data_IF_117404196794
#
_entry.id   IF_117404196794
#
_cell.length_a   1.000
_cell.length_b   1.000
_cell.length_c   1.000
_cell.angle_alpha   90.00
_cell.angle_beta   90.00
_cell.angle_gamma   90.00
#
_symmetry.space_group_name_H-M   'P 1'
#
loop_
_entity.id
_entity.type
_entity.pdbx_description
1 polymer ?
#
# COMPACT_ATOMS: atom_id res chain seq x y z
N UNK A 1 -28.22 -3.27 -15.08
CA UNK A 1 -27.33 -4.70 -14.61
C UNK A 1 -26.28 -5.01 -15.93
N UNK A 2 -25.43 -5.30 -15.50
CA UNK A 2 -23.93 -4.84 -13.95
C UNK A 2 -22.90 -4.06 -14.99
N UNK A 3 -22.59 -3.05 -14.24
CA UNK A 3 -21.29 -2.12 -14.69
C UNK A 3 -20.09 -2.60 -14.16
N UNK A 4 -19.39 -3.59 -14.37
CA UNK A 4 -18.28 -4.41 -13.76
C UNK A 4 -17.37 -3.59 -13.45
N UNK A 5 -17.20 -3.08 -12.32
CA UNK A 5 -15.91 -2.06 -11.47
C UNK A 5 -15.14 -3.31 -11.53
N UNK A 6 -13.94 -3.43 -12.72
CA UNK A 6 -12.98 -3.84 -12.71
C UNK A 6 -12.18 -2.81 -11.93
N UNK A 7 -12.04 -3.33 -10.22
CA UNK A 7 -10.91 -2.90 -9.40
C UNK A 7 -9.68 -3.37 -10.08
N UNK A 8 -8.91 -2.97 -10.98
CA UNK A 8 -7.45 -2.85 -10.97
C UNK A 8 -6.29 -3.28 -10.04
N UNK A 9 -6.37 -4.85 -9.73
CA UNK A 9 -4.73 -5.13 -8.69
C UNK A 9 -3.98 -4.88 -9.31
N UNK A 10 -3.36 -3.70 -8.63
CA UNK A 10 -1.68 -2.90 -9.07
C UNK A 10 -0.72 -4.08 -8.97
N UNK A 11 -1.29 -5.55 -8.27
CA UNK A 11 0.13 -6.52 -7.54
C UNK A 11 0.20 -7.14 -8.50
N UNK A 12 -0.58 -7.31 -9.87
CA UNK A 12 -0.09 -7.84 -11.08
C UNK A 12 0.60 -7.44 -12.16
N UNK A 13 1.04 -6.33 -12.23
CA UNK A 13 1.99 -5.72 -12.65
C UNK A 13 3.55 -5.45 -12.75
N UNK A 14 3.52 -7.02 -13.73
CA UNK A 14 5.19 -7.45 -13.64
C UNK A 14 6.21 -6.26 -14.39
N UNK A 15 6.99 -6.12 -13.84
CA UNK A 15 7.96 -4.84 -14.09
C UNK A 15 7.58 -3.52 -14.88
N UNK A 16 7.15 -2.56 -14.13
CA UNK A 16 6.17 -1.54 -14.87
C UNK A 16 6.79 -0.36 -15.21
N UNK A 17 8.42 -0.37 -14.67
CA UNK A 17 9.27 0.52 -14.73
C UNK A 17 10.41 0.78 -15.64
N UNK A 18 10.75 1.76 -16.34
CA UNK A 18 12.09 1.30 -17.33
C UNK A 18 13.09 1.26 -16.54
N UNK A 19 13.32 1.45 -15.63
CA UNK A 19 14.75 1.08 -14.69
C UNK A 19 14.66 0.00 -13.60
N UNK A 20 15.71 -1.08 -13.91
CA UNK A 20 15.84 -2.14 -13.00
C UNK A 20 15.80 -1.99 -11.70
N UNK A 21 16.40 -0.96 -10.80
CA UNK A 21 16.44 -0.85 -9.41
C UNK A 21 14.96 -0.32 -9.28
N UNK A 22 14.40 0.19 -9.87
CA UNK A 22 12.66 0.69 -9.51
C UNK A 22 11.55 -0.46 -9.71
N UNK A 23 12.35 -1.50 -10.31
CA UNK A 23 11.53 -2.46 -10.72
C UNK A 23 11.85 -3.63 -9.43
N UNK A 24 13.15 -3.97 -8.78
CA UNK A 24 13.32 -4.10 -7.52
C UNK A 24 12.31 -4.12 -6.17
N UNK A 25 12.28 -2.65 -6.27
CA UNK A 25 11.53 -2.00 -4.93
C UNK A 25 10.35 -2.05 -5.44
N UNK A 26 9.59 -1.85 -6.47
CA UNK A 26 8.22 -2.14 -6.86
C UNK A 26 8.04 -3.94 -6.58
N UNK A 27 8.61 -4.91 -6.67
CA UNK A 27 8.45 -6.24 -6.68
C UNK A 27 8.76 -6.46 -4.91
N UNK A 28 9.54 -6.02 -4.01
CA UNK A 28 9.52 -5.58 -2.97
C UNK A 28 7.69 -4.86 -2.40
N UNK A 29 7.82 -4.07 -2.68
CA UNK A 29 6.29 -3.53 -2.44
C UNK A 29 5.15 -4.13 -2.79
N UNK A 30 4.94 -5.29 -3.97
CA UNK A 30 3.72 -5.73 -4.06
C UNK A 30 3.54 -6.65 -3.09
N UNK A 31 3.95 -7.08 -2.57
CA UNK A 31 4.44 -8.41 -0.98
C UNK A 31 4.12 -7.20 -0.05
N UNK A 32 4.14 -5.96 -0.25
CA UNK A 32 4.56 -5.35 1.28
C UNK A 32 3.69 -4.68 1.58
N UNK A 33 3.05 -4.01 0.45
CA UNK A 33 1.90 -3.04 0.70
C UNK A 33 0.86 -3.08 0.74
N UNK A 34 0.03 -2.84 1.55
CA UNK A 34 -1.56 -2.15 0.90
C UNK A 34 -1.97 -1.86 -0.05
N UNK A 35 -3.10 -1.91 -0.78
CA UNK A 35 -3.37 -1.51 -2.52
C UNK A 35 -3.28 0.35 -2.11
N UNK A 36 -4.12 0.81 -0.91
CA UNK A 36 -3.71 2.44 -1.09
C UNK A 36 -2.14 2.83 -1.42
N UNK A 37 -1.41 2.19 -0.55
CA UNK A 37 -0.20 2.27 -0.48
C UNK A 37 0.76 1.86 -1.69
N UNK A 38 0.08 1.03 -1.88
CA UNK A 38 1.21 0.34 -3.04
C UNK A 38 0.31 1.31 -4.40
N UNK A 39 -0.77 2.03 -4.79
CA UNK A 39 -0.93 2.94 -5.52
C UNK A 39 -0.51 4.20 -5.64
N UNK A 40 0.38 4.71 -4.05
CA UNK A 40 0.75 6.33 -4.52
C UNK A 40 2.01 5.81 -4.74
N UNK A 41 2.38 4.16 -4.01
CA UNK A 41 4.33 4.48 -3.95
C UNK A 41 4.22 4.03 -5.45
N UNK A 42 3.47 3.48 -6.36
CA UNK A 42 3.37 3.30 -7.57
C UNK A 42 3.31 4.62 -8.34
N UNK A 43 2.48 5.86 -8.13
CA UNK A 43 2.45 6.91 -8.65
C UNK A 43 3.89 7.93 -8.46
N UNK A 44 4.76 8.15 -7.21
CA UNK A 44 6.03 8.45 -7.19
C UNK A 44 6.59 7.72 -7.76
N UNK A 45 7.24 6.18 -7.68
CA UNK A 45 8.02 5.56 -8.14
C UNK A 45 8.01 5.86 -10.24
N UNK A 46 6.78 6.30 -10.03
CA UNK A 46 6.64 6.76 -11.79
C UNK A 46 6.91 7.75 -11.91
N UNK A 47 6.72 8.63 -11.54
CA UNK A 47 7.52 10.40 -11.35
C UNK A 47 9.03 10.45 -11.37
N UNK A 48 9.70 9.24 -10.70
CA UNK A 48 10.97 9.23 -10.15
C UNK A 48 11.43 8.54 -11.59
N UNK A 49 11.07 7.49 -11.96
CA UNK A 49 11.80 6.78 -13.64
C UNK A 49 11.23 7.93 -14.73
N UNK A 50 10.76 8.59 -14.96
CA UNK A 50 10.55 9.85 -15.62
C UNK A 50 11.99 10.62 -15.07
N UNK A 51 12.20 11.43 -14.31
CA UNK A 51 13.07 12.06 -13.97
C UNK A 51 14.42 11.89 -13.65
N UNK A 52 14.74 10.35 -13.93
CA UNK A 52 16.27 9.45 -13.85
C UNK A 52 16.21 8.71 -15.69
N UNK A 53 15.15 9.07 -16.24
CA UNK A 53 15.26 8.83 -17.50
C UNK A 53 15.62 9.96 -18.28
N UNK A 54 15.37 11.38 -17.87
CA UNK A 54 15.69 12.44 -18.16
C UNK A 54 16.91 13.22 -17.77
N UNK A 55 17.52 12.68 -16.36
CA UNK A 55 19.18 12.66 -16.12
C UNK A 55 19.96 11.86 -17.08
N UNK A 56 19.69 10.35 -17.18
CA UNK A 56 20.65 9.71 -18.00
C UNK A 56 20.51 10.48 -19.44
N UNK A 57 19.59 10.92 -20.11
CA UNK A 57 19.38 11.68 -21.45
C UNK A 57 20.42 12.82 -21.58
N UNK A 58 20.22 13.69 -20.35
CA UNK A 58 21.29 14.64 -20.12
C UNK A 58 22.54 14.47 -19.48
N UNK A 59 22.78 13.21 -19.02
CA UNK A 59 23.99 13.08 -18.85
C UNK A 59 24.69 12.39 -19.64
N UNK A 60 24.47 11.65 -20.44
CA UNK A 60 24.45 11.15 -22.18
C UNK A 60 25.28 12.30 -22.84
N UNK A 61 24.87 13.66 -22.67
CA UNK A 61 25.26 15.12 -23.27
C UNK A 61 26.59 15.61 -22.14
N UNK A 62 26.92 15.01 -21.74
CA UNK A 62 28.09 15.48 -20.39
C UNK A 62 28.04 16.81 -19.57
N UNK A 63 26.42 16.84 -19.42
CA UNK A 63 26.08 18.60 -18.44
C UNK A 63 26.30 18.05 -17.22
N UNK A 64 26.65 17.08 -16.48
CA UNK A 64 26.60 16.95 -15.37
C UNK A 64 27.88 15.74 -14.50
N UNK A 65 29.11 17.05 -14.76
CA UNK A 65 29.90 16.26 -14.24
C UNK A 65 30.64 16.32 -12.79
N UNK A 66 29.27 16.86 -12.10
CA UNK A 66 29.98 17.29 -10.66
C UNK A 66 28.64 16.10 -9.52
N UNK A 67 28.21 15.50 -10.52
CA UNK A 67 26.88 14.27 -10.30
C UNK A 67 26.02 14.86 -9.02
N UNK A 68 25.80 15.97 -9.06
CA UNK A 68 25.09 16.60 -7.90
C UNK A 68 23.58 16.36 -8.34
N UNK A 69 22.75 15.96 -9.64
CA UNK A 69 21.58 15.54 -9.68
C UNK A 69 21.68 14.42 -9.92
N UNK A 70 22.76 13.34 -9.34
CA UNK A 70 22.30 11.87 -9.63
C UNK A 70 22.12 11.86 -7.91
N UNK A 71 23.22 12.45 -7.36
CA UNK A 71 22.99 12.24 -6.05
C UNK A 71 21.63 12.75 -5.30
N UNK A 72 21.28 13.69 -5.58
CA UNK A 72 19.72 14.20 -5.60
C UNK A 72 18.44 13.50 -6.00
N UNK A 73 18.50 12.78 -7.24
CA UNK A 73 17.42 11.48 -7.33
C UNK A 73 17.65 10.37 -6.42
N UNK A 74 19.35 10.15 -5.99
CA UNK A 74 19.13 9.29 -5.05
C UNK A 74 19.02 9.17 -3.94
N UNK A 75 19.06 10.52 -3.44
CA UNK A 75 17.88 10.69 -1.98
C UNK A 75 16.71 10.94 -2.54
N UNK A 76 15.83 11.48 -3.58
CA UNK A 76 14.78 11.16 -3.50
C UNK A 76 14.34 9.81 -3.27
N UNK A 77 14.62 9.08 -3.91
CA UNK A 77 14.43 7.42 -3.98
C UNK A 77 14.51 6.77 -2.86
N UNK A 78 15.49 7.38 -1.82
CA UNK A 78 15.93 6.76 -0.47
C UNK A 78 14.84 7.57 0.86
N UNK A 79 14.18 8.89 0.33
CA UNK A 79 13.10 9.52 0.89
C UNK A 79 12.15 9.02 0.85
N UNK A 80 11.51 8.06 -0.77
CA UNK A 80 10.80 7.71 -1.12
C UNK A 80 10.39 6.30 -0.45
N UNK A 81 11.57 5.49 -0.62
CA UNK A 81 11.56 4.45 0.40
C UNK A 81 11.24 4.50 1.99
N UNK A 82 11.93 5.38 2.30
CA UNK A 82 11.72 5.63 3.70
C UNK A 82 9.97 5.59 4.08
N UNK A 83 9.47 6.66 3.39
CA UNK A 83 8.22 6.92 3.38
C UNK A 83 7.10 5.65 3.43
N UNK A 84 7.62 4.75 2.88
CA UNK A 84 6.78 3.91 2.68
C UNK A 84 7.60 2.45 3.46
N UNK A 85 8.31 2.30 4.28
CA UNK A 85 9.00 1.46 5.43
C UNK A 85 9.53 0.37 4.39
N UNK A 86 10.24 0.95 3.43
CA UNK A 86 10.22 -0.22 2.06
C UNK A 86 12.24 -0.15 2.45
N UNK A 87 12.70 0.61 3.33
CA UNK A 87 14.62 0.84 3.67
C UNK A 87 14.75 -0.20 4.54
N UNK A 88 14.21 -0.39 5.96
CA UNK A 88 14.38 -1.23 6.65
C UNK A 88 15.43 -2.34 6.72
N UNK A 89 15.10 -3.40 5.21
CA UNK A 89 15.69 -4.30 4.70
C UNK A 89 16.94 -4.07 3.84
N UNK A 90 17.73 -2.53 3.87
CA UNK A 90 18.79 -2.35 3.20
C UNK A 90 19.94 -2.14 4.24
N UNK A 91 19.46 -2.10 5.68
CA UNK A 91 20.94 -1.75 6.69
C UNK A 91 20.77 -3.18 7.14
N UNK A 92 20.26 -4.02 6.91
CA UNK A 92 20.45 -5.48 7.25
C UNK A 92 21.72 -6.39 6.63
N UNK A 93 21.67 -5.43 5.54
CA UNK A 93 22.35 -5.79 4.03
C UNK A 93 23.83 -5.31 4.42
N UNK A 94 23.91 -4.41 5.41
CA UNK A 94 25.42 -3.96 5.89
C UNK A 94 26.06 -4.70 7.15
N UNK A 95 25.39 -4.75 7.98
CA UNK A 95 26.05 -5.92 9.63
C UNK A 95 25.73 -7.10 9.70
N UNK A 96 26.65 -8.21 9.23
CA UNK A 96 26.50 -9.36 9.25
C UNK A 96 26.15 -10.15 10.94
N UNK A 97 26.37 -9.73 11.77
CA UNK A 97 26.17 -9.20 13.46
C UNK A 97 24.87 -8.82 13.90
N UNK A 98 23.97 -8.45 12.91
CA UNK A 98 22.42 -8.48 13.10
C UNK A 98 21.51 -9.50 12.75
N UNK A 99 21.84 -10.28 11.91
CA UNK A 99 20.83 -11.38 11.47
C UNK A 99 20.75 -11.85 13.27
N UNK A 100 19.61 -11.67 14.07
CA UNK A 100 19.03 -12.05 15.51
C UNK A 100 18.95 -13.13 14.96
N UNK A 101 19.31 -14.51 15.55
CA UNK A 101 19.36 -15.64 15.38
C UNK A 101 17.79 -15.72 16.93
N UNK A 102 16.70 -15.92 16.31
CA UNK A 102 15.75 -16.31 17.12
C UNK A 102 16.05 -17.04 18.33
N UNK A 103 16.26 -16.67 19.12
CA UNK A 103 16.36 -17.60 20.87
C UNK A 103 14.86 -17.37 20.59
N UNK A 104 13.88 -18.67 21.11
CA UNK A 104 12.60 -19.05 21.35
C UNK A 104 12.73 -18.60 22.98
N UNK A 105 12.11 -17.62 23.15
CA UNK A 105 11.85 -17.71 25.05
C UNK A 105 10.20 -18.08 25.31
N UNK A 106 10.55 -18.65 26.76
CA UNK A 106 9.31 -19.40 26.71
C UNK A 106 8.09 -18.46 27.32
N UNK A 107 6.71 -18.40 26.73
CA UNK A 107 5.56 -17.78 27.02
C UNK A 107 5.53 -18.31 28.06
N UNK A 108 5.79 -17.78 29.46
CA UNK A 108 4.85 -17.68 30.61
C UNK A 108 3.70 -17.21 30.56
N UNK A 109 2.51 -17.18 30.59
CA UNK A 109 1.56 -16.67 30.37
C UNK A 109 0.68 -16.22 32.04
N UNK A 110 1.43 -14.90 32.35
CA UNK A 110 0.42 -14.31 33.56
C UNK A 110 -0.15 -13.34 33.54
N UNK A 111 -1.69 -13.82 33.85
CA UNK A 111 -3.33 -13.39 32.81
C UNK A 111 -3.86 -12.19 34.25
N UNK A 112 -3.14 -11.06 34.02
CA UNK A 112 -3.21 -10.29 35.37
C UNK A 112 -3.47 -8.64 34.61
N UNK A 113 -3.91 -8.55 33.04
CA UNK A 113 -3.80 -7.31 32.82
C UNK A 113 -4.96 -7.53 31.73
N UNK A 114 -5.89 -8.63 31.57
CA UNK A 114 -6.94 -9.13 30.61
C UNK A 114 -8.23 -7.92 30.63
N UNK A 115 -8.55 -6.99 31.71
CA UNK A 115 -9.73 -6.27 32.07
C UNK A 115 -9.90 -4.92 30.85
N UNK A 116 -8.91 -4.84 30.10
CA UNK A 116 -10.09 -4.01 28.87
C UNK A 116 -9.76 -4.26 27.50
N UNK A 117 -9.20 -5.92 27.37
CA UNK A 117 -8.93 -5.79 25.96
C UNK A 117 -10.42 -6.53 24.87
N UNK A 118 -11.18 -5.65 24.46
CA UNK A 118 -12.10 -5.97 23.56
C UNK A 118 -12.06 -6.98 22.65
N UNK A 119 -10.50 -6.82 22.01
CA UNK A 119 -10.40 -7.62 20.83
C UNK A 119 -9.35 -9.17 21.31
N UNK A 120 -9.03 -9.69 20.69
CA UNK A 120 -8.04 -10.67 20.74
C UNK A 120 -6.55 -10.15 20.49
N UNK A 121 -6.86 -9.25 19.41
CA UNK A 121 -5.81 -8.79 18.78
C UNK A 121 -5.27 -7.37 19.55
N UNK A 122 -3.81 -7.07 19.55
CA UNK A 122 -3.14 -6.29 20.82
C UNK A 122 -3.65 -4.93 19.78
N UNK A 123 -3.47 -5.37 18.11
CA UNK A 123 -3.24 -3.85 17.26
C UNK A 123 -4.88 -3.54 16.81
N UNK A 124 -5.62 -4.33 17.11
CA UNK A 124 -6.97 -3.65 17.17
C UNK A 124 -7.89 -3.04 18.26
N UNK A 125 -7.16 -3.72 19.76
CA UNK A 125 -7.36 -2.44 20.84
C UNK A 125 -6.66 -1.25 20.82
N UNK A 126 -5.64 -0.89 20.36
CA UNK A 126 -4.83 0.20 19.95
C UNK A 126 -5.52 0.88 18.85
N UNK A 127 -6.23 0.84 18.14
CA UNK A 127 -6.86 1.34 17.09
C UNK A 127 -8.54 1.79 17.69
N UNK A 128 -9.23 0.59 18.23
CA UNK A 128 -10.00 0.76 19.19
C UNK A 128 -10.20 2.50 20.14
N UNK A 129 -9.26 1.98 21.19
CA UNK A 129 -8.49 3.25 22.07
C UNK A 129 -8.53 4.36 21.17
N UNK A 130 -7.83 4.57 19.99
CA UNK A 130 -7.96 5.80 19.24
C UNK A 130 -9.07 6.50 18.37
N UNK A 131 -10.03 5.58 18.24
CA UNK A 131 -11.25 5.68 17.87
C UNK A 131 -12.17 6.36 19.12
N UNK A 132 -12.15 6.17 20.04
CA UNK A 132 -12.91 6.19 21.13
C UNK A 132 -12.37 7.35 21.67
N UNK A 133 -11.23 8.40 21.18
CA UNK A 133 -10.44 9.25 21.58
C UNK A 133 -10.88 10.10 20.42
N UNK A 134 -11.00 9.71 19.52
CA UNK A 134 -11.45 10.37 17.51
C UNK A 134 -12.91 11.10 18.16
N UNK A 135 -13.86 10.70 19.33
CA UNK A 135 -15.27 11.10 19.48
C UNK A 135 -16.16 11.18 18.47
N UNK A 136 -16.25 9.81 17.64
CA UNK A 136 -17.25 9.64 17.24
C UNK A 136 -18.60 9.14 18.00
N UNK A 137 -20.08 9.77 17.15
CA UNK A 137 -20.85 9.34 18.03
C UNK A 137 -21.44 7.73 18.22
N UNK A 138 -21.86 7.87 19.47
CA UNK A 138 -22.27 6.48 20.29
C UNK A 138 -22.91 5.52 18.72
N UNK A 139 -23.51 5.69 17.66
CA UNK A 139 -24.08 5.23 17.06
C UNK A 139 -22.60 4.64 15.74
N UNK A 140 -22.03 5.37 15.53
CA UNK A 140 -20.96 5.26 14.52
C UNK A 140 -20.01 4.28 15.54
N UNK A 141 -19.66 4.22 16.89
CA UNK A 141 -18.76 3.57 17.14
C UNK A 141 -19.32 2.02 17.52
N UNK A 142 -20.61 1.87 17.59
CA UNK A 142 -21.27 0.55 17.51
C UNK A 142 -21.09 0.23 16.29
N UNK A 143 -21.31 0.83 14.94
CA UNK A 143 -21.11 0.57 13.86
C UNK A 143 -19.31 -0.10 13.66
N UNK A 144 -18.52 0.92 13.90
CA UNK A 144 -17.03 0.77 13.79
C UNK A 144 -16.52 -0.68 14.79
N UNK A 145 -17.52 -0.90 16.13
CA UNK A 145 -16.81 -2.04 17.32
C UNK A 145 -17.54 -3.08 16.15
N UNK A 146 -18.67 -3.24 15.31
CA UNK A 146 -18.89 -4.68 14.20
C UNK A 146 -18.09 -4.83 13.26
N UNK A 147 -17.62 -3.71 12.56
CA UNK A 147 -16.32 -3.62 11.73
C UNK A 147 -15.25 -4.28 12.12
N UNK A 148 -14.87 -3.90 13.56
CA UNK A 148 -13.37 -4.46 14.17
C UNK A 148 -14.08 -6.17 14.39
N UNK A 149 -15.02 -6.31 15.59
CA UNK A 149 -15.34 -8.05 15.57
C UNK A 149 -15.30 -8.56 14.27
N UNK A 150 -16.11 -8.11 12.75
CA UNK A 150 -15.89 -9.02 11.69
C UNK A 150 -14.23 -8.91 11.29
N UNK A 151 -13.65 -7.67 11.57
CA UNK A 151 -12.16 -7.89 11.56
C UNK A 151 -11.36 -9.31 12.39
N UNK A 152 -11.70 -9.43 13.24
CA UNK A 152 -10.77 -10.58 14.18
C UNK A 152 -11.74 -11.93 14.02
N UNK A 153 -12.92 -11.90 13.24
CA UNK A 153 -13.28 -13.15 13.36
C UNK A 153 -12.30 -13.51 11.55
N UNK A 154 -12.29 -12.22 10.95
CA UNK A 154 -11.41 -12.59 9.45
C UNK A 154 -9.41 -13.15 9.81
N UNK A 155 -9.26 -12.41 11.07
CA UNK A 155 -8.19 -12.95 11.29
C UNK A 155 -8.14 -14.34 12.03
N UNK A 156 -9.04 -14.46 12.40
CA UNK A 156 -9.08 -16.05 13.56
C UNK A 156 -9.28 -17.29 12.23
N UNK A 157 -10.41 -16.51 11.01
CA UNK A 157 -10.45 -17.90 10.26
C UNK A 157 -8.59 -17.96 9.60
N UNK A 158 -8.18 -16.68 9.24
CA UNK A 158 -6.82 -16.88 8.59
C UNK A 158 -5.82 -17.63 9.66
N UNK A 159 -5.99 -17.59 10.75
CA UNK A 159 -5.11 -18.74 11.73
C UNK A 159 -5.90 -20.29 11.38
N UNK A 160 -6.81 -20.17 11.17
CA UNK A 160 -7.48 -21.44 11.35
C UNK A 160 -7.34 -22.22 9.70
N UNK A 161 -6.99 -21.42 8.40
CA UNK A 161 -6.78 -21.66 7.70
C UNK A 161 -5.26 -22.36 7.51
N UNK A 162 -4.13 -21.24 8.21
CA UNK A 162 -2.58 -21.55 8.06
C UNK A 162 -2.24 -22.69 8.86
N UNK A 163 -3.05 -22.98 9.75
CA UNK A 163 -2.97 -24.53 10.98
C UNK A 163 -3.41 -25.70 9.92
N UNK A 164 -4.61 -25.66 8.90
CA UNK A 164 -5.23 -26.29 8.19
C UNK A 164 -4.18 -26.65 6.36
N UNK A 165 -3.62 -25.17 6.58
CA UNK A 165 -2.49 -25.92 5.85
C UNK A 165 -0.81 -25.96 6.63
N UNK A 166 -0.98 -25.84 7.11
CA UNK A 166 0.47 -26.24 8.23
C UNK A 166 0.34 -27.94 8.57
N UNK A 167 -0.80 -28.21 8.70
CA UNK A 167 -1.23 -29.59 9.46
C UNK A 167 -1.43 -30.40 8.34
N UNK A 168 -1.38 -29.76 6.96
CA UNK A 168 -1.03 -30.87 5.67
C UNK A 168 -0.12 -32.53 5.80
N UNK A 169 0.51 -32.26 6.95
CA UNK A 169 0.87 -33.37 7.27
C UNK A 169 -0.17 -34.55 7.64
N UNK A 170 -0.10 -35.66 6.62
CA UNK A 170 -1.25 -36.79 7.31
C UNK A 170 -0.21 -37.19 8.66
N UNK A 171 -1.00 -37.93 9.88
CA UNK A 171 -0.13 -38.64 11.05
C UNK A 171 0.67 -40.15 10.42
N UNK A 172 0.62 -40.33 9.26
CA UNK A 172 1.42 -41.51 8.41
C UNK A 172 2.85 -41.32 7.49
N UNK A 173 3.17 -39.81 7.13
CA UNK A 173 3.84 -39.42 6.77
C UNK A 173 5.14 -38.87 7.64
N UNK A 174 6.13 -39.60 7.47
CA UNK A 174 7.41 -39.17 8.64
C UNK A 174 7.91 -38.06 8.33
N UNK A 175 8.58 -37.23 9.65
CA UNK A 175 8.66 -36.15 9.95
C UNK A 175 9.87 -35.74 9.28
N UNK A 176 9.33 -34.96 7.91
CA UNK A 176 10.13 -34.16 6.77
C UNK A 176 10.40 -33.14 7.99
N UNK A 177 11.68 -32.43 8.10
CA UNK A 177 11.66 -31.25 8.38
C UNK A 177 11.41 -30.48 7.13
N UNK A 178 11.17 -29.29 7.64
CA UNK A 178 10.34 -28.40 6.54
C UNK A 178 11.48 -27.57 5.37
N UNK A 179 12.21 -27.76 5.39
CA UNK A 179 13.75 -27.11 4.65
C UNK A 179 14.46 -28.61 3.59
N UNK A 180 14.06 -29.87 3.50
CA UNK A 180 14.62 -30.69 2.66
C UNK A 180 13.82 -30.46 1.27
N UNK A 181 14.65 -29.74 0.44
CA UNK A 181 14.31 -29.92 -1.18
C UNK A 181 13.15 -31.57 -1.38
N UNK A 182 12.59 -31.68 -1.46
CA UNK A 182 12.12 -33.17 -2.20
C UNK A 182 13.04 -33.55 -3.75
N UNK A 183 14.18 -33.93 -3.72
CA UNK A 183 15.22 -33.87 -4.88
C UNK A 183 13.90 -35.38 -6.09
N UNK A 184 13.33 -36.09 -5.31
CA UNK A 184 12.61 -37.03 -6.21
C UNK A 184 11.85 -35.65 -7.41
N UNK A 185 10.99 -34.83 -6.38
CA UNK A 185 9.97 -33.79 -6.90
C UNK A 185 10.64 -32.49 -8.12
N UNK A 186 11.78 -32.78 -8.29
CA UNK A 186 12.87 -31.74 -9.09
C UNK A 186 12.22 -32.20 -10.17
N UNK A 187 12.31 -33.67 -10.58
CA UNK A 187 12.41 -34.27 -12.11
C UNK A 187 11.18 -34.44 -12.72
N UNK A 188 10.22 -34.24 -11.96
CA UNK A 188 8.90 -34.39 -12.77
C UNK A 188 8.76 -32.51 -12.82
N UNK A 189 9.32 -31.60 -12.84
CA UNK A 189 9.26 -30.34 -12.97
C UNK A 189 9.72 -30.39 -14.94
N UNK A 190 10.42 -31.15 -15.18
CA UNK A 190 10.89 -31.08 -16.69
C UNK A 190 10.36 -32.00 -17.54
N UNK A 191 9.28 -32.45 -17.13
CA UNK A 191 8.60 -33.42 -17.86
C UNK A 191 7.70 -32.81 -19.12
N UNK A 192 8.37 -32.01 -19.96
CA UNK A 192 6.90 -31.58 -21.22
C UNK A 192 6.10 -33.13 -21.40
N UNK A 193 4.67 -33.02 -21.30
CA UNK A 193 3.96 -34.06 -21.40
C UNK A 193 3.77 -34.46 -22.63
N UNK A 194 4.78 -34.60 -23.27
CA UNK A 194 4.33 -34.54 -25.26
C UNK A 194 3.30 -36.23 -25.67
N UNK A 195 2.16 -35.78 -24.91
CA UNK A 195 0.69 -36.89 -25.63
C UNK A 195 0.10 -36.42 -25.98
N UNK A 196 0.02 -35.92 -27.10
CA UNK A 196 -0.45 -35.87 -28.74
C UNK A 196 -0.79 -36.78 -28.88
N UNK A 197 -2.09 -37.65 -28.61
CA UNK A 197 -2.86 -38.49 -29.47
C UNK A 197 -3.99 -38.44 -28.24
N UNK A 198 -5.18 -38.76 -28.55
CA UNK A 198 -6.77 -39.03 -28.24
C UNK A 198 -7.42 -39.30 -27.17
N UNK A 199 -8.17 -38.07 -27.11
CA UNK A 199 -9.70 -38.27 -27.22
C UNK A 199 -10.00 -39.15 -25.56
N UNK A 200 -9.17 -38.96 -24.96
CA UNK A 200 -9.90 -39.33 -23.52
C UNK A 200 -9.06 -38.23 -22.47
N UNK A 201 -10.44 -36.72 -22.11
CA UNK A 201 -10.23 -36.34 -21.07
C UNK A 201 -10.82 -36.65 -20.10
N UNK A 202 -10.29 -37.82 -19.64
CA UNK A 202 -11.04 -37.80 -18.00
C UNK A 202 -10.15 -38.76 -17.24
N UNK A 203 -9.84 -38.17 -16.27
CA UNK A 203 -8.71 -37.94 -15.06
C UNK A 203 -7.23 -38.29 -14.98
N UNK A 204 -6.84 -37.39 -15.47
CA UNK A 204 -5.58 -36.89 -14.86
C UNK A 204 -5.52 -36.48 -13.42
N UNK A 205 -4.90 -37.25 -12.92
CA UNK A 205 -4.90 -37.05 -11.38
C UNK A 205 -4.15 -35.26 -11.13
N UNK A 206 -5.30 -34.17 -10.71
CA UNK A 206 -5.02 -33.39 -10.36
C UNK A 206 -3.62 -33.00 -9.46
N UNK A 207 -2.36 -33.42 -9.40
CA UNK A 207 -1.09 -33.71 -8.85
C UNK A 207 -1.35 -32.42 -7.48
N UNK A 208 -1.38 -33.35 -6.23
CA UNK A 208 -1.47 -32.70 -4.91
C UNK A 208 -0.57 -31.58 -4.46
N UNK A 209 0.20 -30.81 -5.69
CA UNK A 209 0.80 -29.80 -5.69
C UNK A 209 0.08 -28.52 -6.42
N UNK A 210 -0.89 -29.07 -7.21
CA UNK A 210 -2.34 -27.62 -7.74
C UNK A 210 -2.72 -27.57 -6.10
N UNK A 211 -3.30 -28.60 -5.74
CA UNK A 211 -4.15 -28.24 -5.08
C UNK A 211 -3.20 -27.51 -4.07
N UNK A 212 -2.39 -28.03 -3.29
CA UNK A 212 -0.99 -27.38 -2.55
C UNK A 212 -1.01 -25.97 -2.85
N UNK A 213 -0.71 -25.41 -4.18
CA UNK A 213 -0.27 -24.43 -4.45
C UNK A 213 -2.01 -23.49 -4.86
N UNK A 214 -2.60 -24.14 -4.82
CA UNK A 214 -3.87 -23.24 -4.63
C UNK A 214 -4.15 -22.83 -3.50
N UNK A 215 -4.24 -23.52 -2.28
CA UNK A 215 -4.21 -23.50 -0.75
C UNK A 215 -3.29 -22.10 -0.19
N UNK A 216 -1.83 -22.30 -1.23
CA UNK A 216 -1.02 -21.22 -0.66
C UNK A 216 -1.32 -19.89 -1.02
N UNK A 217 -2.06 -19.91 -2.48
CA UNK A 217 -2.26 -18.66 -3.00
C UNK A 217 -3.48 -18.05 -2.37
N UNK A 218 -4.42 -18.93 -1.94
CA UNK A 218 -5.99 -18.80 -1.05
C UNK A 218 -5.47 -17.96 0.13
N UNK A 219 -4.19 -18.58 0.94
CA UNK A 219 -3.82 -17.84 2.06
C UNK A 219 -3.14 -16.35 2.32
N UNK A 220 -2.56 -16.85 1.64
CA UNK A 220 -1.92 -15.42 0.51
C UNK A 220 -2.93 -14.00 0.02
N UNK A 221 -3.62 -14.63 -0.75
CA UNK A 221 -4.97 -13.24 -0.43
C UNK A 221 -5.97 -13.33 0.88
N UNK A 222 -6.25 -14.11 1.64
CA UNK A 222 -6.28 -13.87 3.08
C UNK A 222 -5.86 -12.95 3.44
N UNK A 223 -4.41 -12.74 3.81
CA UNK A 223 -3.58 -12.30 4.55
C UNK A 223 -3.69 -11.15 3.66
N UNK A 224 -3.87 -10.87 2.63
CA UNK A 224 -3.99 -9.56 1.91
C UNK A 224 -5.20 -8.87 2.46
N UNK A 225 -6.36 -9.53 1.90
CA UNK A 225 -7.51 -9.12 2.69
C UNK A 225 -7.80 -8.23 4.27
N UNK A 226 -7.04 -9.34 4.67
CA UNK A 226 -6.70 -8.84 6.14
C UNK A 226 -5.82 -7.77 6.90
N UNK A 227 -5.05 -7.51 5.96
CA UNK A 227 -3.79 -6.48 6.02
C UNK A 227 -4.79 -5.26 5.45
N UNK A 228 -5.70 -5.30 4.20
CA UNK A 228 -5.86 -3.98 3.49
C UNK A 228 -7.45 -3.76 4.55
N UNK A 229 -7.90 -4.65 5.09
CA UNK A 229 -8.89 -4.28 6.17
C UNK A 229 -8.49 -3.40 6.99
N UNK A 230 -7.51 -4.15 7.53
CA UNK A 230 -7.02 -3.10 9.31
C UNK A 230 -6.31 -1.56 8.53
N UNK A 231 -5.78 -1.99 7.87
CA UNK A 231 -5.40 0.06 6.89
C UNK A 231 -6.42 0.57 7.45
N UNK A 232 -7.30 0.20 6.38
CA UNK A 232 -8.93 0.83 6.42
C UNK A 232 -9.58 1.27 7.78
N UNK A 233 -9.75 -0.19 8.70
CA UNK A 233 -10.15 0.54 10.19
C UNK A 233 -9.23 1.68 10.69
N UNK A 234 -7.83 1.15 10.34
CA UNK A 234 -6.97 2.99 10.71
C UNK A 234 -7.21 3.80 10.11
N UNK A 235 -7.65 3.98 9.31
CA UNK A 235 -8.07 5.64 8.78
C UNK A 235 -9.51 6.05 9.16
N UNK A 236 -10.02 4.97 8.67
CA UNK A 236 -11.78 5.21 9.36
C UNK A 236 -11.34 5.38 10.76
N UNK A 237 -10.37 4.73 12.22
CA UNK A 237 -10.63 5.05 13.42
C UNK A 237 -10.33 6.81 13.31
N UNK A 238 -9.06 6.54 12.49
CA UNK A 238 -8.37 8.12 12.26
C UNK A 238 -9.11 9.16 11.77
N UNK A 239 -10.47 9.27 11.71
CA UNK A 239 -11.17 10.25 10.83
C UNK A 239 -12.22 10.40 11.70
N UNK A 240 -12.06 10.96 12.63
CA UNK A 240 -13.70 11.28 13.59
C UNK A 240 -13.57 12.33 14.18
N UNK A 241 -14.98 12.55 14.22
CA UNK A 241 -14.83 14.55 14.56
C UNK A 241 -13.73 15.06 15.20
N UNK A 242 -12.65 14.57 16.05
CA UNK A 242 -11.91 14.43 16.78
C UNK A 242 -10.65 14.32 16.02
N UNK A 243 -10.54 13.77 15.39
CA UNK A 243 -9.47 13.37 14.31
C UNK A 243 -8.61 14.37 14.39
N UNK A 244 -7.48 14.73 14.47
CA UNK A 244 -6.41 15.69 13.25
C UNK A 244 -7.38 16.32 12.52
N UNK A 245 -7.50 17.48 11.74
CA UNK A 245 -8.81 17.68 11.03
C UNK A 245 -8.49 17.66 9.51
N UNK A 246 -7.55 17.54 9.18
CA UNK A 246 -6.57 17.10 7.93
C UNK A 246 -6.20 15.93 7.89
N UNK A 247 -6.32 14.79 6.87
CA UNK A 247 -5.42 13.74 6.59
C UNK A 247 -4.16 14.21 5.83
N UNK A 248 -4.12 15.50 5.28
CA UNK A 248 -2.85 15.67 4.53
C UNK A 248 -1.71 16.51 5.55
N UNK A 249 -0.32 15.82 5.96
CA UNK A 249 0.42 16.66 6.23
C UNK A 249 0.75 18.70 6.20
N UNK A 250 0.78 18.69 5.05
CA UNK A 250 1.45 20.19 4.18
C UNK A 250 -0.17 20.83 5.04
N UNK A 251 -1.56 20.30 4.98
CA UNK A 251 -2.80 21.04 5.40
C UNK A 251 -2.51 21.50 6.52
N UNK A 252 -2.42 20.11 7.90
CA UNK A 252 -2.19 20.06 8.78
C UNK A 252 -1.28 21.18 9.59
N UNK A 253 -0.46 21.36 9.18
CA UNK A 253 0.55 22.14 8.69
C UNK A 253 0.49 23.87 9.08
N UNK A 254 -0.09 24.12 7.93
CA UNK A 254 -0.84 25.18 7.65
C UNK A 254 -2.22 25.80 8.77
N UNK A 255 -2.69 24.41 8.99
CA UNK A 255 -4.04 24.75 10.50
C UNK A 255 -2.69 25.09 11.89
N UNK A 256 -2.06 24.35 11.89
CA UNK A 256 -1.10 24.64 12.88
C UNK A 256 -0.54 25.90 13.18
N UNK A 257 -0.18 26.77 11.87
CA UNK A 257 0.38 27.50 11.83
C UNK A 257 -0.65 28.95 12.14
N UNK A 258 -2.04 28.53 11.35
CA UNK A 258 -3.18 29.51 11.36
C UNK A 258 -3.65 29.42 12.85
N UNK A 259 -3.51 28.63 13.39
CA UNK A 259 -3.75 28.51 15.19
C UNK A 259 -2.82 29.53 16.33
N UNK A 260 -1.41 29.41 15.63
CA UNK A 260 -0.60 30.22 16.12
C UNK A 260 -0.48 31.24 16.08
N UNK A 261 -2.06 31.87 15.01
CA UNK A 261 -1.55 33.22 14.82
C UNK A 261 -3.02 33.91 14.66
N UNK A 262 -2.89 35.06 15.18
CA UNK A 262 -4.21 36.21 15.78
C UNK A 262 -5.15 36.05 15.24
N UNK A 263 -6.24 34.76 14.60
CA UNK A 263 -7.48 34.90 13.61
C UNK A 263 -8.24 35.08 14.96
N UNK A 264 -9.32 35.30 14.14
CA UNK A 264 -10.67 35.73 14.74
C UNK A 264 -11.31 33.98 15.14
N UNK A 265 -12.13 33.86 15.58
CA UNK A 265 -13.27 32.62 15.86
C UNK A 265 -13.85 32.66 14.45
N UNK A 266 -14.40 33.50 13.59
CA UNK A 266 -15.13 33.05 12.45
C UNK A 266 -14.25 33.10 10.71
N UNK A 267 -12.88 34.14 11.44
CA UNK A 267 -12.28 33.63 10.34
C UNK A 267 -11.86 32.36 10.26
N UNK A 268 -11.22 31.62 11.42
CA UNK A 268 -10.63 30.23 11.71
C UNK A 268 -11.63 29.28 10.98
N UNK A 269 -13.03 29.56 11.07
CA UNK A 269 -13.80 28.85 11.01
C UNK A 269 -14.31 28.78 9.74
N UNK A 270 -14.18 29.92 8.34
CA UNK A 270 -14.36 30.15 7.31
C UNK A 270 -12.69 29.76 6.67
N UNK A 271 -11.78 29.99 7.12
CA UNK A 271 -10.04 29.47 6.90
C UNK A 271 -10.20 27.47 7.13
N UNK A 272 -11.01 27.33 7.76
CA UNK A 272 -11.25 25.34 8.00
C UNK A 272 -12.11 25.11 7.36
N UNK A 273 -12.92 25.62 6.82
CA UNK A 273 -13.80 25.18 5.37
C UNK A 273 -12.92 25.45 3.79
N UNK A 274 -11.84 26.48 3.87
CA UNK A 274 -11.50 26.47 3.19
C UNK A 274 -10.29 25.51 3.08
N UNK A 275 -9.47 25.26 3.65
CA UNK A 275 -8.48 24.18 4.38
C UNK A 275 -8.94 23.02 3.64
N UNK A 276 -10.41 22.20 3.80
CA UNK A 276 -11.26 21.59 3.74
C UNK A 276 -11.77 20.97 1.94
N UNK A 277 -11.44 22.46 1.67
CA UNK A 277 -11.96 22.45 0.40
C UNK A 277 -10.80 21.97 -0.43
N UNK A 278 -9.47 22.44 0.27
CA UNK A 278 -8.64 22.44 -0.67
C UNK A 278 -7.80 20.43 -0.72
N UNK A 279 -8.06 20.64 0.90
CA UNK A 279 -7.93 19.01 1.06
C UNK A 279 -8.66 17.98 -0.13
N UNK A 280 -9.84 18.10 -0.26
CA UNK A 280 -10.76 17.39 -0.85
C UNK A 280 -10.24 17.24 -2.64
N UNK A 281 -9.99 18.60 -2.92
CA UNK A 281 -9.20 18.79 -3.92
C UNK A 281 -8.09 18.35 -4.23
N UNK A 282 -7.14 18.25 -3.26
CA UNK A 282 -5.87 17.58 -3.42
C UNK A 282 -6.17 15.96 -3.41
N UNK A 283 -7.33 15.41 -2.59
CA UNK A 283 -7.23 14.09 -2.68
C UNK A 283 -7.81 13.47 -3.97
N UNK A 284 -8.53 13.81 -4.90
CA UNK A 284 -9.35 14.06 -6.14
C UNK A 284 -8.51 14.19 -7.06
N UNK A 285 -7.26 15.21 -6.85
CA UNK A 285 -6.11 15.28 -7.97
C UNK A 285 -4.88 13.72 -7.84
N UNK A 286 -4.62 13.44 -6.10
CA UNK A 286 -4.27 12.16 -6.49
C UNK A 286 -4.94 11.19 -7.28
N UNK A 287 -6.60 11.13 -6.65
CA UNK A 287 -7.20 9.92 -7.13
C UNK A 287 -6.95 10.32 -8.87
N UNK A 288 -7.33 11.18 -9.64
CA UNK A 288 -6.97 11.18 -11.10
C UNK A 288 -5.83 11.20 -11.77
N UNK A 289 -4.41 11.24 -10.73
CA UNK A 289 -3.45 10.84 -10.98
C UNK A 289 -2.89 9.58 -10.77
N UNK A 290 -3.67 8.64 -9.97
CA UNK A 290 -3.66 7.11 -10.06
C UNK A 290 -4.36 6.10 -10.90
N UNK A 291 -5.63 6.81 -11.33
CA UNK A 291 -6.01 6.64 -12.97
C UNK A 291 -5.81 6.87 -14.01
N UNK A 292 -4.76 7.24 -13.98
CA UNK A 292 -4.31 8.02 -15.38
C UNK A 292 -3.38 7.19 -15.63
N UNK A 293 -2.26 7.27 -14.79
CA UNK A 293 -0.63 6.11 -14.41
C UNK A 293 -1.65 4.89 -14.61
N UNK A 294 -2.39 3.86 -14.17
CA UNK A 294 -3.36 2.96 -14.47
C UNK A 294 -3.96 2.83 -16.05
N UNK A 295 -4.51 3.71 -16.74
CA UNK A 295 -4.88 4.00 -18.00
C UNK A 295 -3.12 3.91 -18.63
N UNK A 296 -2.05 4.70 -18.86
CA UNK A 296 -1.26 4.33 -19.42
C UNK A 296 -0.77 2.69 -19.23
N UNK A 297 -0.60 2.31 -17.92
CA UNK A 297 -0.15 1.17 -18.21
C UNK A 297 -0.91 0.34 -18.75
N UNK A 298 -2.26 0.09 -18.55
CA UNK A 298 -3.50 -0.79 -19.71
C UNK A 298 -3.10 -0.24 -21.32
N UNK A 299 -2.47 0.77 -21.69
CA UNK A 299 -2.60 1.11 -23.14
C UNK A 299 -1.26 0.10 -23.38
N UNK A 300 0.35 0.17 -22.27
CA UNK A 300 1.22 -0.42 -22.73
C UNK A 300 1.22 -1.98 -23.43
N UNK A 301 0.26 -2.49 -22.48
CA UNK A 301 -0.38 -4.06 -22.72
C UNK A 301 -1.07 -3.92 -23.56
N UNK A 302 -2.11 -3.11 -24.27
CA UNK A 302 -3.39 -3.07 -25.31
C UNK A 302 -2.75 -2.69 -26.80
N UNK A 303 -1.77 -2.41 -26.57
CA UNK A 303 -1.69 -1.57 -28.29
C UNK A 303 -2.63 -1.18 -28.70
N UNK A 304 -3.54 -0.56 -28.39
CA UNK A 304 -4.57 0.00 -29.52
C UNK A 304 -4.57 1.78 -29.09
N UNK A 305 -4.81 1.99 -30.30
CA UNK A 305 -4.93 3.34 -30.68
C UNK A 305 -5.63 4.31 -30.57
N UNK A 306 -6.87 3.86 -30.33
CA UNK A 306 -8.18 5.05 -29.25
C UNK A 306 -7.67 5.23 -28.03
N UNK A 307 -7.24 4.23 -27.33
CA UNK A 307 -6.60 4.90 -25.99
C UNK A 307 -5.84 6.07 -25.88
N UNK A 308 -5.23 6.38 -26.68
CA UNK A 308 -4.49 7.32 -26.75
C UNK A 308 -4.55 8.82 -26.33
N UNK A 309 -5.85 9.41 -27.46
CA UNK A 309 -6.56 10.19 -26.74
C UNK A 309 -7.09 10.55 -25.54
N UNK A 310 -7.44 9.26 -25.15
CA UNK A 310 -8.55 9.37 -23.74
C UNK A 310 -7.14 9.50 -22.58
N UNK A 311 -5.76 9.31 -22.71
CA UNK A 311 -4.90 9.55 -21.69
C UNK A 311 -4.47 10.64 -21.88
N UNK A 312 -4.50 11.39 -23.08
CA UNK A 312 -3.96 12.41 -23.53
C UNK A 312 -5.14 13.66 -22.63
N UNK A 313 -6.52 13.34 -22.97
CA UNK A 313 -7.41 13.98 -22.60
C UNK A 313 -7.09 13.92 -21.10
N UNK A 314 -7.21 13.05 -20.38
CA UNK A 314 -7.22 12.60 -18.28
C UNK A 314 -5.64 13.28 -18.14
N UNK A 315 -4.56 13.45 -19.40
CA UNK A 315 -3.37 14.02 -18.67
C UNK A 315 -3.35 15.80 -18.69
N UNK A 316 -4.39 15.78 -19.91
CA UNK A 316 -4.62 17.40 -19.65
C UNK A 316 -5.87 17.73 -18.79
N UNK A 317 -6.65 17.35 -18.05
CA UNK A 317 -7.72 17.10 -17.40
C UNK A 317 -6.41 17.39 -15.80
N UNK A 318 -5.79 16.23 -15.54
CA UNK A 318 -4.88 16.79 -14.39
C UNK A 318 -4.41 17.98 -14.22
N UNK A 319 -3.21 18.19 -15.96
CA UNK A 319 -2.68 19.66 -15.85
C UNK A 319 -3.92 20.89 -15.28
N UNK A 320 -4.88 20.54 -16.15
CA UNK A 320 -5.72 21.83 -15.52
C UNK A 320 -6.32 21.82 -14.04
N UNK A 321 -6.36 20.69 -13.55
CA UNK A 321 -6.32 20.62 -12.54
C UNK A 321 -5.47 21.05 -10.58
N UNK A 322 -4.29 20.50 -11.46
CA UNK A 322 -2.89 20.55 -10.62
C UNK A 322 -2.79 22.12 -10.05
N UNK A 323 -2.54 23.04 -12.04
CA UNK A 323 -2.77 24.30 -11.72
C UNK A 323 -4.05 25.11 -10.63
N UNK A 324 -5.08 24.42 -10.83
CA UNK A 324 -6.46 25.15 -9.75
C UNK A 324 -5.81 25.10 -8.26
N UNK A 325 -5.54 23.32 -7.90
CA UNK A 325 -5.12 22.73 -6.63
C UNK A 325 -4.02 24.37 -6.16
N UNK A 326 -2.56 24.07 -6.87
CA UNK A 326 -1.43 25.35 -6.75
C UNK A 326 -2.33 26.53 -6.18
N UNK A 327 -2.85 27.01 -7.68
CA UNK A 327 -3.95 28.52 -7.01
C UNK A 327 -4.90 28.67 -5.97
N UNK A 328 -5.47 27.59 -5.40
CA UNK A 328 -5.99 27.42 -4.25
C UNK A 328 -5.24 27.15 -3.18
N UNK A 329 -4.12 26.39 -3.04
CA UNK A 329 -3.04 26.21 -2.35
C UNK A 329 -2.27 27.75 -1.61
N UNK A 330 -1.79 28.07 -2.93
CA UNK A 330 -1.24 29.43 -2.76
C UNK A 330 -2.07 30.77 -1.87
N UNK A 331 -3.03 30.88 -2.39
CA UNK A 331 -3.87 31.58 -1.98
C UNK A 331 -4.45 31.44 -0.56
N UNK A 332 -4.40 30.12 0.15
CA UNK A 332 -4.51 29.88 1.48
C UNK A 332 -3.05 29.99 2.17
N UNK A 333 -1.98 29.48 1.64
CA UNK A 333 -0.77 30.09 2.01
C UNK A 333 -0.28 31.49 2.35
N UNK A 334 -0.85 32.25 1.00
CA UNK A 334 -0.94 33.81 1.44
C UNK A 334 -1.77 33.94 2.88
N UNK A 335 -3.08 33.72 3.05
CA UNK A 335 -3.70 34.12 3.73
C UNK A 335 -3.72 33.85 5.45
N UNK A 336 -2.80 32.94 5.43
CA UNK A 336 -2.35 32.15 6.56
C UNK A 336 -0.96 32.77 6.93
N UNK A 337 -0.03 33.00 6.38
CA UNK A 337 0.89 33.77 6.49
C UNK A 337 1.11 35.40 6.08
N UNK A 338 0.15 35.88 5.68
CA UNK A 338 0.37 37.09 5.81
C UNK A 338 -0.70 37.50 6.84
N UNK A 339 -1.24 36.55 7.56
CA UNK A 339 -2.09 36.84 9.22
C UNK A 339 -0.93 36.89 10.18
N UNK A 340 0.04 36.15 9.63
CA UNK A 340 1.59 36.00 11.03
C UNK A 340 2.29 37.31 10.91
N UNK A 341 2.80 38.38 10.02
CA UNK A 341 3.41 38.90 9.63
C UNK A 341 2.81 40.17 10.15
N UNK A 342 1.44 40.46 10.18
CA UNK A 342 0.85 41.63 10.71
C UNK A 342 0.65 41.01 12.74
#
# INVERSE_FOLDING_TARGET
MLRDNDEINFRTLQKPFRMAKLNLVWSKAQHRLTEPKLRSLFTELKIHDKEELAWKQLNAQHQDKDGLKEAELRKKLVGIMSTYDLLEHFDETQDPELVKQHKAAPISIDDKFRNKSLFKDKKLNKLWEKAEVSGFAPEELAALKEEFLHHQQKIDLYYQLLDKVGDGHHPEDEPHPDNMLNEEEHDTFNEINLNVDTNEIEKIPKSKHQDHTHKVNQLREKHREIKDGYDRLERTASKGPKSEEFVEPKIQGLWRVALASNFTSDELASLKIELLHYESRLLKLRHMHAEHALAQEKQKIAKSGDKIDHINHLEESIKKQTRKVEKIGAEVEKRVYGHTEL
#
